data_IF_433135018780
#
_entry.id   IF_433135018780
#
_cell.length_a   1.000
_cell.length_b   1.000
_cell.length_c   1.000
_cell.angle_alpha   90.00
_cell.angle_beta   90.00
_cell.angle_gamma   90.00
#
_symmetry.space_group_name_H-M   'P 1'
#
loop_
_entity.id
_entity.type
_entity.pdbx_description
1 polymer ?
#
# COMPACT_ATOMS: atom_id res chain seq x y z
N UNK A 1 79.82 34.03 -21.63
CA UNK A 1 79.33 34.83 -20.47
C UNK A 1 78.00 35.34 -20.53
N UNK A 2 77.03 34.58 -20.17
CA UNK A 2 76.25 34.65 -19.11
C UNK A 2 76.00 36.24 -18.65
N UNK A 3 74.68 36.80 -18.43
CA UNK A 3 74.33 38.14 -17.65
C UNK A 3 73.22 38.13 -19.06
N UNK A 4 71.85 37.41 -19.62
CA UNK A 4 70.66 37.21 -18.26
C UNK A 4 70.42 38.59 -17.85
N UNK A 5 69.05 38.42 -17.63
CA UNK A 5 67.72 39.54 -17.15
C UNK A 5 67.91 40.82 -17.94
N UNK A 6 66.67 41.17 -17.41
CA UNK A 6 65.30 41.44 -17.20
C UNK A 6 63.79 41.16 -18.32
N UNK A 7 63.49 40.60 -18.38
CA UNK A 7 61.96 40.20 -19.22
C UNK A 7 61.01 40.99 -17.66
N UNK A 8 60.87 42.03 -17.72
CA UNK A 8 59.77 42.38 -17.22
C UNK A 8 58.13 41.98 -17.01
N UNK A 9 57.97 40.88 -17.21
CA UNK A 9 56.64 40.19 -16.90
C UNK A 9 56.18 41.12 -15.79
N UNK A 10 55.31 41.53 -15.99
CA UNK A 10 54.35 42.08 -15.02
C UNK A 10 52.92 40.99 -14.53
N UNK A 11 53.51 40.55 -13.39
CA UNK A 11 52.57 39.28 -12.92
C UNK A 11 51.27 40.31 -12.29
N UNK A 12 50.45 40.40 -13.28
CA UNK A 12 49.23 40.79 -12.39
C UNK A 12 48.22 39.63 -11.21
N UNK A 13 48.82 40.14 -10.60
CA UNK A 13 47.84 38.97 -9.49
C UNK A 13 46.15 39.27 -8.95
N UNK A 14 45.71 38.55 -10.42
CA UNK A 14 44.09 39.03 -9.88
C UNK A 14 43.93 37.97 -9.08
N UNK A 15 43.53 38.66 -7.75
CA UNK A 15 43.23 38.41 -6.32
C UNK A 15 41.52 37.93 -7.12
N UNK A 16 41.56 35.85 -6.07
CA UNK A 16 40.21 35.77 -6.45
C UNK A 16 39.47 36.07 -5.06
N UNK A 17 38.17 36.93 -5.55
CA UNK A 17 37.51 37.12 -4.46
C UNK A 17 36.96 36.06 -4.28
N UNK A 18 36.45 35.47 -3.08
CA UNK A 18 35.98 34.43 -2.82
C UNK A 18 34.22 34.75 -2.92
N UNK A 19 33.42 34.84 -3.86
CA UNK A 19 32.66 35.41 -4.05
C UNK A 19 31.48 34.13 -3.21
N UNK A 20 31.04 34.28 -2.15
CA UNK A 20 29.74 33.48 -1.15
C UNK A 20 28.98 32.86 -2.19
N UNK A 21 28.69 31.79 -2.58
CA UNK A 21 27.90 31.69 -3.39
C UNK A 21 26.38 32.29 -3.27
N UNK A 22 25.80 32.48 -4.08
CA UNK A 22 24.60 32.76 -3.98
C UNK A 22 23.20 32.03 -3.56
N UNK A 23 22.64 32.51 -2.75
CA UNK A 23 21.09 31.44 -2.13
C UNK A 23 20.87 30.81 -3.29
N UNK A 24 20.33 31.56 -4.50
CA UNK A 24 20.54 31.04 -5.74
C UNK A 24 20.83 29.55 -6.67
N UNK A 25 22.06 29.52 -6.36
CA UNK A 25 23.23 28.34 -6.76
C UNK A 25 22.94 26.92 -5.47
N UNK A 26 22.62 27.38 -4.46
CA UNK A 26 22.27 26.76 -3.19
C UNK A 26 21.22 25.43 -3.57
N UNK A 27 21.55 24.03 -3.00
CA UNK A 27 20.89 23.01 -3.15
C UNK A 27 19.86 23.27 -2.35
N UNK A 28 19.40 24.53 -1.54
CA UNK A 28 18.13 24.56 -0.53
C UNK A 28 16.75 25.56 -1.86
N UNK A 29 17.17 26.45 -2.78
CA UNK A 29 17.08 27.17 -3.43
C UNK A 29 15.95 26.09 -4.58
N UNK A 30 16.47 25.23 -5.08
CA UNK A 30 16.44 23.86 -5.69
C UNK A 30 15.46 23.20 -5.44
N UNK A 31 14.39 23.36 -4.99
CA UNK A 31 13.36 22.37 -4.89
C UNK A 31 12.94 21.01 -5.08
N UNK A 32 12.01 20.28 -4.69
CA UNK A 32 12.21 18.93 -5.48
C UNK A 32 11.50 18.92 -6.51
N UNK A 33 10.25 19.95 -6.23
CA UNK A 33 9.59 20.16 -7.44
C UNK A 33 10.40 20.73 -9.02
N UNK A 34 11.22 21.44 -8.57
CA UNK A 34 12.06 21.96 -9.82
C UNK A 34 12.95 21.16 -10.81
N UNK A 35 13.24 19.88 -10.06
CA UNK A 35 14.30 19.19 -10.64
C UNK A 35 13.31 18.10 -11.64
N UNK A 36 13.58 18.19 -13.02
CA UNK A 36 13.00 17.52 -13.82
C UNK A 36 13.97 15.91 -14.22
N UNK A 37 12.85 15.14 -15.16
CA UNK A 37 13.27 13.98 -14.58
C UNK A 37 14.50 13.33 -15.03
N UNK A 38 15.70 14.03 -15.29
CA UNK A 38 16.79 13.45 -15.06
C UNK A 38 17.28 14.02 -13.45
N UNK A 39 17.07 13.15 -12.80
CA UNK A 39 17.78 13.36 -11.27
C UNK A 39 18.65 12.84 -11.21
N UNK A 40 19.32 12.29 -11.92
CA UNK A 40 20.88 12.17 -11.34
C UNK A 40 21.97 12.94 -11.45
N UNK A 41 21.83 13.87 -12.54
CA UNK A 41 23.41 14.50 -13.14
C UNK A 41 23.27 16.26 -12.58
N UNK A 42 22.12 16.49 -11.95
CA UNK A 42 21.85 17.89 -11.60
C UNK A 42 21.89 18.28 -10.27
N UNK A 43 22.16 17.58 -9.42
CA UNK A 43 22.05 17.60 -7.77
C UNK A 43 23.55 18.49 -7.89
N UNK A 44 23.45 19.52 -6.97
CA UNK A 44 24.77 20.19 -6.51
C UNK A 44 24.98 21.18 -7.84
N UNK A 45 24.71 22.32 -7.60
CA UNK A 45 25.63 23.45 -8.05
C UNK A 45 25.99 23.17 -9.41
N UNK A 46 26.30 23.98 -10.57
CA UNK A 46 27.09 24.22 -11.96
C UNK A 46 28.60 23.70 -11.71
N UNK A 47 28.96 22.11 -11.41
CA UNK A 47 30.30 21.54 -11.36
C UNK A 47 30.08 20.71 -10.36
N UNK A 48 29.29 20.27 -9.39
CA UNK A 48 29.34 19.38 -8.53
C UNK A 48 29.22 17.60 -8.66
N UNK A 49 29.77 16.86 -8.94
CA UNK A 49 29.38 15.54 -9.08
C UNK A 49 28.33 15.10 -8.18
N UNK A 50 27.41 15.08 -7.65
CA UNK A 50 26.70 14.13 -7.39
C UNK A 50 27.27 12.34 -6.99
N UNK A 51 28.07 11.91 -5.76
CA UNK A 51 28.04 10.37 -5.52
C UNK A 51 27.20 10.29 -4.61
N UNK A 52 26.30 9.34 -5.39
CA UNK A 52 25.21 8.65 -4.10
C UNK A 52 25.43 8.24 -3.28
N UNK A 53 25.38 8.35 -2.35
CA UNK A 53 25.10 7.80 -0.92
C UNK A 53 24.68 6.27 -0.90
N UNK A 54 25.15 5.32 -0.04
CA UNK A 54 24.74 3.58 -0.12
C UNK A 54 22.99 3.63 -0.13
N UNK A 55 22.57 4.83 0.51
CA UNK A 55 21.14 4.42 0.70
C UNK A 55 20.49 5.42 0.13
N UNK A 56 20.94 6.13 -1.09
CA UNK A 56 19.92 7.10 -2.05
C UNK A 56 20.49 6.50 -3.37
N UNK A 57 21.49 4.87 -3.17
CA UNK A 57 21.25 3.98 -4.77
C UNK A 57 20.26 3.65 -5.64
N UNK A 58 19.99 3.40 -6.57
CA UNK A 58 18.84 2.86 -7.33
C UNK A 58 18.79 1.17 -6.81
N UNK A 59 19.77 0.87 -6.78
CA UNK A 59 20.35 -0.97 -6.12
C UNK A 59 19.78 -0.81 -5.08
N UNK A 60 20.04 -0.13 -3.87
CA UNK A 60 19.51 -0.34 -2.48
C UNK A 60 17.38 -0.28 -2.69
N UNK A 61 17.21 0.56 -3.24
CA UNK A 61 15.38 1.14 -3.56
C UNK A 61 15.37 -0.30 -4.42
N UNK A 62 15.63 -1.09 -5.08
CA UNK A 62 15.04 -2.26 -5.77
C UNK A 62 15.14 -3.12 -4.82
N UNK A 63 16.41 -3.39 -3.78
CA UNK A 63 16.64 -4.64 -2.87
C UNK A 63 15.57 -4.20 -1.88
N UNK A 64 14.88 -3.18 -1.64
CA UNK A 64 13.88 -3.14 -0.53
C UNK A 64 12.70 -3.73 -0.99
N UNK A 65 12.95 -2.79 -2.53
CA UNK A 65 11.32 -3.64 -3.20
C UNK A 65 10.96 -4.68 -3.01
N UNK A 66 11.97 -5.74 -3.16
CA UNK A 66 12.06 -7.33 -3.71
C UNK A 66 11.68 -7.62 -2.15
N UNK A 67 12.25 -7.27 -1.17
CA UNK A 67 12.12 -7.45 0.19
C UNK A 67 10.73 -7.44 1.09
N UNK A 68 10.14 -6.16 0.34
CA UNK A 68 8.89 -5.85 0.75
C UNK A 68 7.87 -6.85 -0.24
N UNK A 69 8.46 -7.20 -1.47
CA UNK A 69 7.47 -8.20 -2.64
C UNK A 69 7.44 -9.55 -1.87
N UNK A 70 8.45 -9.68 -1.34
CA UNK A 70 8.99 -10.76 -1.08
C UNK A 70 8.23 -11.44 0.49
N UNK A 71 7.89 -10.30 1.16
CA UNK A 71 7.83 -10.36 2.17
C UNK A 71 6.12 -10.10 2.66
N UNK A 72 5.40 -9.87 1.37
CA UNK A 72 3.97 -9.89 1.06
C UNK A 72 3.83 -11.74 0.42
N UNK A 73 4.71 -11.71 -0.22
CA UNK A 73 4.35 -13.32 -0.96
C UNK A 73 4.46 -14.28 0.03
N UNK A 74 5.23 -14.21 1.00
CA UNK A 74 5.39 -15.36 2.56
C UNK A 74 4.17 -15.01 3.19
N UNK A 75 3.35 -14.27 3.31
CA UNK A 75 2.26 -14.03 3.88
C UNK A 75 0.79 -15.02 3.03
N UNK A 76 1.50 -14.53 1.75
CA UNK A 76 -0.03 -15.19 0.90
C UNK A 76 0.31 -16.37 0.35
N UNK A 77 1.51 -17.22 0.50
CA UNK A 77 1.76 -18.51 0.00
C UNK A 77 1.12 -19.36 1.96
N UNK A 78 1.56 -18.97 2.75
CA UNK A 78 1.42 -18.81 3.90
C UNK A 78 -0.18 -19.49 4.15
N UNK A 79 -0.94 -18.42 4.13
CA UNK A 79 -2.27 -18.10 3.78
C UNK A 79 -3.18 -18.88 3.07
N UNK A 80 -2.42 -19.27 1.78
CA UNK A 80 -2.96 -19.76 0.53
C UNK A 80 -2.35 -21.07 0.19
N UNK A 81 -1.49 -21.73 0.62
CA UNK A 81 -1.07 -23.20 0.47
C UNK A 81 -0.84 -23.73 2.30
N UNK A 82 -0.17 -23.40 3.20
CA UNK A 82 0.47 -23.55 4.34
C UNK A 82 -0.59 -23.87 5.69
N UNK A 83 -1.35 -22.80 5.45
CA UNK A 83 -2.35 -22.94 6.18
C UNK A 83 -3.38 -23.82 6.25
N UNK A 84 -3.78 -24.10 7.63
CA UNK A 84 -4.86 -25.60 7.56
C UNK A 84 -5.91 -24.80 7.60
N UNK A 85 -7.24 -25.61 6.77
CA UNK A 85 -8.43 -24.99 6.36
C UNK A 85 -8.65 -24.48 7.62
N UNK A 86 -8.99 -23.20 7.44
CA UNK A 86 -9.85 -22.47 8.39
C UNK A 86 -11.08 -22.61 8.64
N UNK A 87 -12.11 -22.73 9.53
CA UNK A 87 -13.44 -22.40 9.32
C UNK A 87 -13.49 -21.45 8.41
N UNK A 88 -12.95 -20.66 8.38
CA UNK A 88 -13.07 -19.32 6.82
C UNK A 88 -13.71 -20.25 5.84
N UNK A 89 -12.01 -21.21 5.49
CA UNK A 89 -12.47 -21.64 3.96
C UNK A 89 -14.13 -22.64 4.19
N UNK A 90 -14.35 -23.23 5.26
CA UNK A 90 -16.05 -23.76 5.12
C UNK A 90 -16.68 -22.51 5.25
N UNK A 91 -16.89 -21.41 5.66
CA UNK A 91 -17.65 -20.31 5.17
C UNK A 91 -17.92 -20.05 3.77
N UNK A 92 -16.57 -19.95 3.20
CA UNK A 92 -16.25 -19.38 1.70
C UNK A 92 -16.85 -20.48 0.76
N UNK A 93 -16.87 -21.91 1.04
CA UNK A 93 -17.46 -22.80 0.70
C UNK A 93 -18.99 -23.41 0.64
N UNK A 94 -19.45 -22.63 1.59
CA UNK A 94 -20.82 -23.08 2.31
C UNK A 94 -21.42 -22.04 0.94
N UNK A 95 -22.53 -22.69 0.46
CA UNK A 95 -24.13 -21.95 -0.66
C UNK A 95 -23.84 -20.94 0.31
N UNK A 96 -23.99 -19.76 -0.40
CA UNK A 96 -24.39 -18.24 0.10
C UNK A 96 -26.27 -18.30 0.51
N UNK A 97 -27.01 -19.07 -0.27
CA UNK A 97 -28.24 -19.34 0.77
C UNK A 97 -28.43 -20.04 2.18
N UNK A 98 -27.67 -21.35 2.18
CA UNK A 98 -27.59 -21.10 3.65
C UNK A 98 -26.75 -20.49 4.66
N UNK A 99 -25.67 -19.59 4.22
CA UNK A 99 -25.22 -18.61 5.23
C UNK A 99 -26.28 -17.17 5.54
N UNK A 100 -26.77 -17.10 4.42
CA UNK A 100 -28.36 -15.50 4.73
C UNK A 100 -29.07 -16.07 5.69
N UNK A 101 -29.65 -17.88 5.12
CA UNK A 101 -31.06 -17.95 6.20
C UNK A 101 -30.54 -18.24 7.60
N UNK A 102 -29.37 -18.62 7.53
CA UNK A 102 -28.90 -18.77 9.15
C UNK A 102 -28.71 -17.53 9.77
N UNK A 103 -28.00 -16.02 9.06
CA UNK A 103 -28.32 -14.74 9.94
C UNK A 103 -29.41 -14.54 10.18
N UNK A 104 -30.20 -14.83 9.20
CA UNK A 104 -31.92 -14.01 9.09
C UNK A 104 -32.04 -15.26 10.27
N UNK A 105 -32.11 -16.17 10.60
CA UNK A 105 -32.76 -16.79 11.31
C UNK A 105 -32.03 -16.31 13.03
N UNK A 106 -31.02 -16.12 13.05
CA UNK A 106 -30.30 -15.81 13.93
C UNK A 106 -30.81 -14.54 14.79
N UNK A 107 -30.78 -13.55 13.84
CA UNK A 107 -31.28 -12.57 13.96
C UNK A 107 -32.88 -12.29 14.40
N UNK A 108 -33.75 -12.91 14.16
CA UNK A 108 -34.95 -12.69 14.22
C UNK A 108 -35.05 -14.30 15.35
N UNK A 109 -34.63 -14.89 16.30
CA UNK A 109 -34.49 -15.71 17.18
C UNK A 109 -34.14 -14.31 18.51
N UNK A 110 -32.83 -13.93 18.11
CA UNK A 110 -32.46 -12.69 19.25
C UNK A 110 -33.70 -11.83 19.63
N UNK A 111 -34.86 -10.97 17.96
CA UNK A 111 -35.09 -9.97 18.56
C UNK A 111 -36.66 -10.74 19.01
N UNK A 112 -36.95 -12.12 18.89
CA UNK A 112 -37.92 -12.60 19.31
C UNK A 112 -37.73 -12.76 21.36
N UNK A 113 -36.61 -12.99 21.22
CA UNK A 113 -35.98 -12.99 22.87
C UNK A 113 -35.92 -11.93 23.19
N UNK A 114 -35.73 -10.92 22.69
CA UNK A 114 -36.13 -9.47 22.86
C UNK A 114 -37.24 -9.22 23.28
N UNK A 115 -37.82 -9.22 22.20
CA UNK A 115 -39.63 -8.75 22.40
C UNK A 115 -40.34 -9.34 23.79
N UNK A 116 -40.06 -10.78 23.44
CA UNK A 116 -40.67 -11.69 24.65
C UNK A 116 -40.01 -11.14 25.85
N UNK A 117 -38.63 -10.93 26.10
CA UNK A 117 -38.29 -10.41 27.31
C UNK A 117 -39.22 -9.13 27.36
N UNK A 118 -39.40 -8.09 26.36
CA UNK A 118 -40.11 -6.85 27.23
C UNK A 118 -42.18 -7.20 27.14
N UNK A 119 -42.36 -8.51 26.98
CA UNK A 119 -43.61 -8.38 26.91
C UNK A 119 -44.92 -8.44 25.85
N UNK A 120 -43.62 -8.47 24.55
CA UNK A 120 -44.97 -7.75 23.75
C UNK A 120 -45.34 -8.97 22.56
N UNK A 121 -46.14 -9.06 21.81
CA UNK A 121 -46.91 -9.76 21.01
C UNK A 121 -45.31 -10.52 19.66
N UNK A 122 -44.83 -11.69 20.12
CA UNK A 122 -43.80 -12.24 18.87
C UNK A 122 -44.51 -13.37 18.03
N UNK A 123 -45.90 -12.55 17.30
CA UNK A 123 -46.71 -14.17 16.57
C UNK A 123 -46.19 -13.32 15.15
N UNK A 124 -46.12 -12.11 14.82
CA UNK A 124 -45.55 -11.62 13.57
C UNK A 124 -43.69 -12.28 13.19
N UNK A 125 -42.94 -12.07 14.10
CA UNK A 125 -41.86 -12.18 14.37
C UNK A 125 -41.45 -13.97 14.08
N UNK A 126 -42.34 -14.78 14.86
CA UNK A 126 -42.37 -16.16 14.70
C UNK A 126 -42.74 -16.68 13.07
N UNK A 127 -43.87 -16.01 12.29
CA UNK A 127 -44.76 -16.08 11.09
C UNK A 127 -42.94 -15.77 10.06
N UNK A 128 -42.22 -14.49 10.20
CA UNK A 128 -40.97 -14.22 9.72
C UNK A 128 -40.31 -15.52 9.73
N UNK A 129 -40.39 -15.87 10.63
CA UNK A 129 -38.83 -17.01 11.11
C UNK A 129 -39.17 -18.59 10.32
N UNK A 130 -40.57 -18.55 9.97
CA UNK A 130 -41.38 -19.90 9.29
C UNK A 130 -40.86 -19.71 7.87
N UNK A 131 -41.46 -18.14 7.51
CA UNK A 131 -41.14 -17.73 5.91
C UNK A 131 -39.49 -17.61 5.12
N UNK A 132 -38.96 -17.92 6.35
CA UNK A 132 -37.03 -17.88 6.37
C UNK A 132 -37.40 -18.86 5.32
N UNK A 133 -37.44 -20.34 6.70
CA UNK A 133 -37.85 -21.74 6.08
C UNK A 133 -38.10 -21.57 4.85
N UNK A 134 -39.05 -21.65 4.46
CA UNK A 134 -40.11 -21.58 2.89
C UNK A 134 -39.08 -21.26 2.28
N UNK A 135 -38.61 -19.84 2.24
CA UNK A 135 -37.28 -19.57 0.85
C UNK A 135 -36.21 -20.07 0.64
N UNK A 136 -35.43 -20.24 2.01
CA UNK A 136 -34.60 -20.97 1.96
C UNK A 136 -34.78 -22.57 1.00
N UNK A 137 -35.62 -23.43 1.31
CA UNK A 137 -36.27 -24.39 0.79
C UNK A 137 -36.11 -24.11 -0.96
N UNK A 138 -36.60 -23.23 -1.11
CA UNK A 138 -37.09 -22.81 -2.72
C UNK A 138 -35.75 -22.17 -3.33
N UNK A 139 -34.93 -21.58 -2.63
CA UNK A 139 -33.62 -21.15 -3.07
C UNK A 139 -32.85 -22.38 -3.59
N UNK A 140 -32.94 -23.31 -2.37
CA UNK A 140 -32.04 -24.90 -2.99
C UNK A 140 -32.32 -25.41 -3.86
N UNK A 141 -33.96 -25.21 -4.18
CA UNK A 141 -34.48 -25.97 -5.53
C UNK A 141 -33.61 -25.27 -6.40
N UNK A 142 -33.71 -23.44 -6.96
CA UNK A 142 -33.59 -23.12 -7.78
C UNK A 142 -31.88 -23.42 -7.95
N UNK A 143 -30.85 -24.05 -7.20
CA UNK A 143 -29.53 -24.14 -7.13
C UNK A 143 -29.52 -25.44 -7.67
N UNK A 144 -29.94 -26.35 -7.31
CA UNK A 144 -30.09 -27.43 -7.94
C UNK A 144 -30.75 -27.76 -9.17
N UNK A 145 -31.33 -26.66 -9.16
CA UNK A 145 -32.11 -27.26 -11.10
C UNK A 145 -30.68 -26.44 -12.49
N UNK A 146 -30.10 -25.04 -11.59
CA UNK A 146 -28.72 -24.08 -12.04
C UNK A 146 -27.87 -25.38 -12.51
N UNK A 147 -27.08 -26.42 -11.33
CA UNK A 147 -26.33 -27.09 -11.56
C UNK A 147 -26.19 -28.07 -12.34
N UNK A 148 -27.32 -28.79 -12.91
CA UNK A 148 -27.73 -29.32 -13.73
C UNK A 148 -27.41 -29.13 -15.34
#
# INVERSE_FOLDING_TARGET
MRLLTQQLKTIVVRRFASRTPRFSESTAYFGKDKMGPNRGDRRVTPGAKFEPDYYSSSSWGFKKFLSVLGSLGAVVAYFGFLREPSDLDKILDTPAHILTANLERRMLREEIERERKAGRDTSLLEAKLEYVDVKEAALKLQFEKTKK
#
